data_IF_132343294175
#
_entry.id   IF_132343294175
#
_cell.length_a   1.000
_cell.length_b   1.000
_cell.length_c   1.000
_cell.angle_alpha   90.00
_cell.angle_beta   90.00
_cell.angle_gamma   90.00
#
_symmetry.space_group_name_H-M   'P 1'
#
loop_
_entity.id
_entity.type
_entity.pdbx_description
1 polymer ?
#
# COMPACT_ATOMS: atom_id res chain seq x y z
N UNK A 1 -15.67 3.97 -3.10
CA UNK A 1 -14.80 3.54 -4.30
C UNK A 1 -15.85 3.11 -5.48
N UNK A 2 -14.88 3.37 -6.82
CA UNK A 2 -15.78 2.41 -7.61
C UNK A 2 -15.70 1.46 -7.32
N UNK A 3 -16.75 0.61 -7.14
CA UNK A 3 -16.90 -1.16 -7.42
C UNK A 3 -16.17 -1.60 -8.52
N UNK A 4 -15.61 -2.81 -8.43
CA UNK A 4 -14.74 -3.69 -9.54
C UNK A 4 -16.06 -3.85 -10.50
N UNK A 5 -15.98 -3.86 -11.80
CA UNK A 5 -16.67 -4.83 -12.63
C UNK A 5 -15.82 -4.81 -13.74
N UNK A 6 -16.17 -6.42 -14.87
CA UNK A 6 -16.26 -7.05 -15.69
C UNK A 6 -17.07 -7.15 -16.64
N UNK A 7 -17.11 -6.80 -17.66
CA UNK A 7 -17.58 -7.17 -18.80
C UNK A 7 -16.98 -7.84 -20.12
N UNK A 8 -17.47 -9.03 -20.38
CA UNK A 8 -17.26 -9.74 -22.32
C UNK A 8 -17.55 -8.23 -22.96
N UNK A 9 -16.43 -8.32 -23.79
CA UNK A 9 -16.78 -7.78 -24.90
C UNK A 9 -16.33 -8.47 -26.41
N UNK A 10 -15.98 -9.70 -26.01
CA UNK A 10 -15.82 -10.65 -26.88
C UNK A 10 -16.04 -12.29 -25.98
N UNK A 11 -16.42 -13.37 -26.73
CA UNK A 11 -16.17 -14.62 -26.38
C UNK A 11 -15.91 -15.70 -27.28
N UNK A 12 -15.21 -16.54 -26.93
CA UNK A 12 -15.03 -18.04 -28.08
C UNK A 12 -16.26 -18.34 -28.68
N UNK A 13 -16.55 -18.87 -29.98
CA UNK A 13 -17.86 -19.25 -30.58
C UNK A 13 -17.10 -19.10 -32.22
N UNK A 14 -18.62 -19.66 -32.63
CA UNK A 14 -18.66 -19.39 -34.22
C UNK A 14 -18.16 -17.85 -34.64
N UNK A 15 -17.23 -17.59 -35.42
CA UNK A 15 -16.79 -16.09 -35.84
C UNK A 15 -15.72 -15.59 -34.80
N UNK A 16 -15.91 -15.67 -33.59
CA UNK A 16 -15.16 -15.28 -32.85
C UNK A 16 -13.64 -16.22 -31.80
N UNK A 17 -12.54 -16.29 -32.34
CA UNK A 17 -11.76 -16.95 -31.87
C UNK A 17 -10.75 -16.33 -30.56
N UNK A 18 -11.19 -15.80 -29.43
CA UNK A 18 -10.78 -14.90 -28.83
C UNK A 18 -11.79 -14.33 -26.99
N UNK A 19 -11.33 -14.89 -26.32
CA UNK A 19 -12.06 -13.93 -25.09
C UNK A 19 -11.40 -12.46 -24.96
N UNK A 20 -12.52 -11.55 -24.71
CA UNK A 20 -11.71 -9.93 -24.41
C UNK A 20 -12.86 -9.48 -22.95
N UNK A 21 -12.12 -8.97 -22.34
CA UNK A 21 -13.30 -8.45 -21.43
C UNK A 21 -12.89 -6.87 -21.17
N UNK A 22 -13.44 -6.22 -20.70
CA UNK A 22 -13.34 -4.81 -20.05
C UNK A 22 -13.39 -5.01 -18.86
N UNK A 23 -12.45 -4.13 -17.81
CA UNK A 23 -12.38 -4.43 -16.64
C UNK A 23 -12.57 -2.09 -15.78
N UNK A 24 -13.33 -2.21 -15.20
CA UNK A 24 -13.56 -0.91 -14.27
C UNK A 24 -13.70 -1.10 -13.09
N UNK A 25 -12.20 -0.48 -12.30
CA UNK A 25 -11.93 -0.21 -10.70
C UNK A 25 -11.70 1.24 -10.61
N UNK A 26 -11.39 1.65 -9.17
CA UNK A 26 -11.32 2.96 -8.77
C UNK A 26 -9.26 1.75 -8.49
N UNK A 27 -8.48 2.85 -8.77
CA UNK A 27 -6.71 2.63 -8.64
C UNK A 27 -6.65 2.50 -6.60
N UNK A 28 -7.53 2.37 -5.60
CA UNK A 28 -7.54 2.08 -4.67
C UNK A 28 -8.53 1.03 -4.28
N UNK A 29 -9.07 -0.02 -5.53
CA UNK A 29 -9.16 -0.99 -4.85
C UNK A 29 -8.15 -2.51 -4.61
N UNK A 30 -8.40 -3.11 -3.93
CA UNK A 30 -7.65 -4.76 -3.59
C UNK A 30 -5.96 -4.19 -2.99
N UNK A 31 -5.04 -4.38 -2.84
CA UNK A 31 -3.55 -4.03 -2.83
C UNK A 31 -3.08 -3.43 -4.06
N UNK A 32 -2.41 -2.00 -3.43
CA UNK A 32 -2.30 -0.82 -4.29
C UNK A 32 -1.38 -0.12 -4.09
N UNK A 33 -0.67 0.84 -5.14
CA UNK A 33 -0.08 2.09 -4.33
C UNK A 33 -0.95 2.80 -4.91
N UNK A 34 -0.29 4.29 -3.93
CA UNK A 34 -0.76 5.91 -3.91
C UNK A 34 0.10 6.24 -4.91
N UNK A 35 -0.51 7.13 -5.47
CA UNK A 35 0.79 8.33 -6.26
C UNK A 35 0.39 9.45 -5.56
N UNK A 36 1.64 10.26 -5.40
CA UNK A 36 1.54 11.63 -4.88
C UNK A 36 0.37 12.16 -5.30
N UNK A 37 -0.59 12.48 -6.25
CA UNK A 37 -1.57 12.92 -6.99
C UNK A 37 -2.40 12.99 -6.26
N UNK A 38 -2.85 11.82 -5.19
CA UNK A 38 -3.81 11.09 -4.31
C UNK A 38 -4.10 12.47 -3.19
N UNK A 39 -2.75 12.52 -2.90
CA UNK A 39 -2.63 13.43 -1.50
C UNK A 39 -1.86 14.91 -1.45
N UNK A 40 -1.58 14.89 -3.20
CA UNK A 40 -1.09 16.19 -3.18
C UNK A 40 -1.32 16.91 -4.19
N UNK A 41 -2.33 17.90 -4.92
CA UNK A 41 -2.94 18.62 -6.21
C UNK A 41 -1.33 19.00 -7.03
N UNK A 42 -0.39 19.09 -6.71
CA UNK A 42 0.59 19.07 -7.33
C UNK A 42 1.79 17.67 -7.26
N UNK A 43 0.95 16.78 -6.97
CA UNK A 43 1.96 15.75 -6.98
C UNK A 43 2.15 15.07 -7.99
N UNK A 44 3.42 14.06 -8.20
CA UNK A 44 3.24 13.12 -9.67
C UNK A 44 2.15 12.08 -9.77
N UNK A 45 1.65 12.18 -11.12
CA UNK A 45 0.76 10.78 -11.14
C UNK A 45 1.68 9.80 -10.71
N UNK A 46 0.74 8.63 -10.70
CA UNK A 46 1.73 6.67 -10.59
C UNK A 46 2.50 6.80 -11.58
N UNK A 47 2.08 6.74 -12.72
CA UNK A 47 3.04 6.68 -14.41
C UNK A 47 4.46 7.58 -14.34
N UNK A 48 4.41 8.71 -13.50
CA UNK A 48 5.65 9.75 -13.56
C UNK A 48 6.35 9.38 -12.36
N UNK A 49 6.19 8.13 -11.43
CA UNK A 49 6.94 8.38 -10.33
C UNK A 49 8.28 6.88 -10.72
N UNK A 50 9.37 7.29 -10.62
CA UNK A 50 10.24 6.27 -9.91
C UNK A 50 9.74 4.61 -9.28
N UNK A 51 9.85 3.63 -10.38
CA UNK A 51 9.84 2.40 -9.46
C UNK A 51 11.05 2.04 -8.72
N UNK A 52 11.63 3.12 -8.46
CA UNK A 52 13.09 2.33 -7.51
C UNK A 52 12.40 1.96 -6.37
N UNK A 53 11.72 2.49 -5.43
CA UNK A 53 10.79 2.27 -4.39
C UNK A 53 9.98 1.31 -4.42
N UNK A 54 9.17 0.38 -5.40
CA UNK A 54 8.34 -0.36 -5.62
C UNK A 54 9.20 -1.79 -6.23
N UNK A 55 10.83 -1.75 -6.08
CA UNK A 55 11.11 -3.00 -6.18
C UNK A 55 12.50 -3.15 -5.35
N UNK A 56 12.87 -4.34 -4.89
CA UNK A 56 13.96 -4.67 -4.10
C UNK A 56 13.35 -5.34 -3.01
N UNK A 57 14.89 -5.15 -2.22
CA UNK A 57 14.40 -5.94 -0.98
C UNK A 57 13.26 -5.15 0.02
N UNK A 58 13.36 -5.82 1.01
CA UNK A 58 11.81 -4.76 1.96
C UNK A 58 11.91 -5.81 3.32
N UNK A 59 11.53 -5.68 4.45
CA UNK A 59 11.08 -6.57 5.50
C UNK A 59 9.77 -6.38 5.95
N UNK A 60 8.95 -7.62 6.31
CA UNK A 60 7.45 -7.61 6.85
C UNK A 60 7.69 -7.92 8.43
N UNK A 61 6.69 -6.60 8.88
CA UNK A 61 6.95 -6.51 10.39
C UNK A 61 5.84 -7.15 10.77
N UNK A 62 5.60 -7.46 12.00
CA UNK A 62 4.22 -8.04 12.46
C UNK A 62 3.50 -7.26 14.21
N UNK A 63 2.51 -6.16 13.75
CA UNK A 63 1.89 -5.12 14.45
C UNK A 63 0.52 -6.14 14.55
N UNK A 64 0.68 -6.89 14.56
CA UNK A 64 -1.04 -7.75 14.70
C UNK A 64 -1.56 -7.82 15.95
N UNK A 65 -2.95 -7.07 16.14
CA UNK A 65 -3.67 -6.50 17.52
C UNK A 65 -3.11 -4.70 18.07
N UNK A 66 -1.94 -4.39 17.18
CA UNK A 66 -1.59 -2.86 17.99
C UNK A 66 -2.90 -2.14 18.22
N UNK A 67 -3.84 -2.14 17.87
CA UNK A 67 -5.27 -0.94 18.31
C UNK A 67 -5.26 -0.37 16.79
N UNK A 68 -5.58 1.09 16.97
CA UNK A 68 -5.32 1.97 16.44
C UNK A 68 -4.42 2.44 15.23
N UNK A 69 -3.30 2.88 16.59
CA UNK A 69 -1.87 3.32 15.59
C UNK A 69 -1.23 2.38 15.38
N UNK A 70 -0.51 2.06 14.33
CA UNK A 70 1.11 1.55 15.06
C UNK A 70 2.25 2.61 15.28
N UNK A 71 2.29 2.05 16.40
CA UNK A 71 3.67 3.11 17.31
C UNK A 71 5.07 2.43 17.04
N UNK A 72 6.04 3.46 17.09
CA UNK A 72 7.33 2.79 17.34
C UNK A 72 8.13 1.57 17.74
N UNK A 73 6.71 1.10 18.84
CA UNK A 73 6.81 0.21 20.31
C UNK A 73 6.62 -0.89 19.38
N UNK A 74 5.55 -0.95 18.46
CA UNK A 74 5.23 -2.02 17.87
C UNK A 74 5.87 -2.63 16.47
N UNK A 75 6.85 -2.01 16.19
CA UNK A 75 7.83 -3.06 15.30
C UNK A 75 9.24 -2.22 15.43
N UNK A 76 9.79 -2.21 16.90
CA UNK A 76 10.95 -1.70 17.04
C UNK A 76 11.70 -2.87 17.20
N UNK A 77 11.59 -4.19 18.05
CA UNK A 77 11.43 -5.25 17.58
C UNK A 77 12.34 -6.07 16.57
N UNK A 78 12.21 -5.50 15.58
CA UNK A 78 12.34 -6.36 14.22
C UNK A 78 13.06 -4.68 13.38
N UNK A 79 13.80 -3.68 13.59
CA UNK A 79 14.16 -2.87 13.26
C UNK A 79 15.66 -2.98 13.53
N UNK A 80 16.43 -3.11 12.89
CA UNK A 80 17.81 -3.39 13.23
C UNK A 80 18.60 -2.49 12.00
N UNK A 81 20.01 -2.38 12.26
CA UNK A 81 20.93 -1.87 11.25
C UNK A 81 21.28 -2.90 9.72
N UNK A 82 20.21 -3.67 9.52
CA UNK A 82 20.30 -4.24 8.15
C UNK A 82 18.81 -3.99 7.68
N UNK A 83 17.85 -3.07 8.53
CA UNK A 83 16.79 -2.90 7.99
C UNK A 83 16.73 -2.37 6.52
N UNK A 84 15.88 -2.76 5.40
CA UNK A 84 16.27 -2.79 4.17
C UNK A 84 14.98 -1.55 3.75
N UNK A 85 15.38 -0.86 2.90
CA UNK A 85 14.69 0.41 1.93
C UNK A 85 13.06 0.15 1.75
N UNK A 86 12.59 -0.88 2.48
CA UNK A 86 11.40 -0.65 2.53
C UNK A 86 10.72 -1.82 3.20
N UNK A 87 9.49 -1.47 4.07
CA UNK A 87 8.83 -1.70 5.36
C UNK A 87 7.54 -2.05 4.79
N UNK A 88 6.90 -3.52 5.04
CA UNK A 88 5.49 -3.56 5.08
C UNK A 88 5.13 -4.23 6.48
N UNK A 89 3.98 -3.82 6.95
CA UNK A 89 3.24 -4.09 8.39
C UNK A 89 2.06 -5.04 7.96
N UNK A 90 2.16 -5.71 8.90
CA UNK A 90 0.91 -6.74 9.03
C UNK A 90 0.37 -6.06 10.41
N UNK A 91 -0.54 -6.06 10.17
CA UNK A 91 -1.97 -5.74 11.91
C UNK A 91 -2.94 -6.65 11.40
N UNK A 92 -3.53 -7.34 10.41
CA UNK A 92 -4.51 -8.38 10.67
C UNK A 92 -4.26 -9.59 11.05
N UNK A 93 -4.70 -10.64 11.76
CA UNK A 93 -4.51 -11.83 12.01
C UNK A 93 -5.32 -12.25 10.67
N UNK A 94 -5.96 -11.85 9.94
CA UNK A 94 -6.38 -12.54 8.98
C UNK A 94 -6.94 -11.49 7.85
N UNK A 95 -6.94 -10.90 6.78
CA UNK A 95 -7.10 -9.88 5.66
C UNK A 95 -8.80 -9.93 6.37
N UNK A 96 -9.83 -8.56 6.26
CA UNK A 96 -11.09 -8.57 6.33
C UNK A 96 -11.38 -8.75 4.96
N UNK A 97 -12.43 -9.58 4.40
CA UNK A 97 -13.34 -9.63 3.52
C UNK A 97 -14.03 -8.34 3.12
N UNK A 98 -14.52 -7.74 4.10
CA UNK A 98 -15.40 -6.45 3.95
C UNK A 98 -14.78 -5.42 4.47
N UNK A 99 -14.87 -4.20 4.00
CA UNK A 99 -14.51 -2.85 5.06
C UNK A 99 -14.72 -2.85 6.14
N UNK A 100 -13.02 -2.48 6.97
CA UNK A 100 -13.02 -2.07 8.16
C UNK A 100 -13.06 -0.80 8.74
N UNK A 101 -14.20 0.17 9.20
CA UNK A 101 -14.21 1.06 9.56
C UNK A 101 -13.04 1.47 10.99
N UNK A 102 -12.53 -0.07 11.66
CA UNK A 102 -11.62 0.28 12.70
C UNK A 102 -10.00 0.03 12.46
N UNK A 103 -9.47 0.59 11.14
CA UNK A 103 -8.46 -0.16 10.76
C UNK A 103 -7.44 0.61 11.45
N UNK A 104 -6.11 -0.80 11.69
CA UNK A 104 -4.83 0.13 12.41
C UNK A 104 -4.18 1.05 11.07
N UNK A 105 -3.86 2.05 11.52
CA UNK A 105 -3.03 2.76 10.85
C UNK A 105 -1.80 2.85 11.30
N UNK A 106 -0.84 3.99 10.69
CA UNK A 106 0.36 4.61 11.08
C UNK A 106 0.23 5.53 12.23
N UNK A 107 1.09 5.79 13.16
CA UNK A 107 1.20 6.67 13.93
C UNK A 107 2.56 7.85 12.78
N UNK A 108 2.31 8.81 12.68
CA UNK A 108 3.03 9.97 12.10
C UNK A 108 4.50 9.91 12.31
N UNK A 109 4.75 9.61 13.58
CA UNK A 109 6.17 9.63 14.12
C UNK A 109 7.23 8.43 13.59
N UNK A 110 6.04 6.94 13.64
CA UNK A 110 6.79 6.08 12.97
C UNK A 110 7.21 6.34 11.97
N UNK A 111 6.29 6.57 11.21
CA UNK A 111 6.94 6.84 10.13
C UNK A 111 7.79 7.97 9.22
N UNK A 112 8.17 8.76 10.36
CA UNK A 112 9.40 9.85 10.29
C UNK A 112 10.53 9.19 10.76
N UNK A 113 10.35 8.03 11.87
CA UNK A 113 11.62 7.54 11.89
C UNK A 113 11.93 6.57 11.12
N UNK A 114 10.65 5.60 10.17
CA UNK A 114 11.22 5.00 9.45
C UNK A 114 12.23 5.98 8.24
N UNK A 115 11.92 6.97 8.03
CA UNK A 115 12.39 7.81 6.59
C UNK A 115 14.07 8.22 7.28
N UNK A 116 14.14 8.57 8.77
CA UNK A 116 15.38 8.64 9.08
C UNK A 116 16.61 7.32 8.71
N UNK A 117 16.06 6.09 8.99
CA UNK A 117 16.77 5.55 9.04
C UNK A 117 16.58 4.83 7.12
N UNK A 118 16.28 5.67 6.45
CA UNK A 118 16.58 5.15 4.87
C UNK A 118 15.42 4.49 4.05
N UNK A 119 14.06 4.19 5.01
CA UNK A 119 12.79 3.89 4.73
C UNK A 119 12.41 4.84 3.21
N UNK A 120 12.28 4.18 2.18
CA UNK A 120 11.69 4.64 0.42
C UNK A 120 10.18 4.24 0.79
N UNK A 121 9.88 2.99 1.01
CA UNK A 121 8.50 2.98 1.19
C UNK A 121 7.69 2.16 2.38
N UNK A 122 7.09 2.61 2.80
CA UNK A 122 6.24 1.65 3.72
C UNK A 122 5.00 1.29 2.74
N UNK A 123 4.76 -0.56 3.74
CA UNK A 123 3.32 -0.93 3.45
C UNK A 123 2.38 -1.13 4.62
N UNK A 124 1.32 -1.51 4.72
CA UNK A 124 0.06 -1.99 5.04
C UNK A 124 -0.65 -3.30 4.52
N UNK A 125 -1.40 -3.80 5.48
CA UNK A 125 -2.33 -4.44 5.29
C UNK A 125 -4.24 -4.03 5.50
N UNK A 126 -4.16 -3.05 6.14
CA UNK A 126 -5.15 -2.20 6.19
C UNK A 126 -5.30 -1.45 4.55
N UNK A 127 -6.71 -0.63 4.69
CA UNK A 127 -7.05 -0.10 3.33
C UNK A 127 -6.84 1.42 3.26
N UNK A 128 -5.89 1.71 4.54
CA UNK A 128 -5.43 3.19 4.55
C UNK A 128 -4.41 3.05 5.64
N UNK A 129 -3.34 4.00 5.40
CA UNK A 129 -1.75 4.55 6.31
C UNK A 129 -2.87 5.48 7.38
N UNK A 130 -3.76 6.46 7.08
CA UNK A 130 -4.24 6.97 8.09
C UNK A 130 -5.63 6.49 9.02
N UNK A 131 -6.22 6.53 10.05
CA UNK A 131 -7.91 6.27 10.71
C UNK A 131 -8.70 6.70 9.22
N UNK A 132 -9.56 5.95 8.91
CA UNK A 132 -10.91 5.89 8.21
C UNK A 132 -11.84 6.97 7.74
N UNK A 133 -11.63 7.78 9.78
CA UNK A 133 -12.58 8.81 9.67
C UNK A 133 -11.46 10.13 9.20
N UNK A 134 -10.42 10.30 9.19
CA UNK A 134 -9.00 11.29 9.14
C UNK A 134 -9.58 12.33 7.76
N UNK A 135 -9.45 13.59 8.55
CA UNK A 135 -9.43 14.63 7.20
C UNK A 135 -8.39 14.88 6.76
N UNK A 136 -7.20 14.71 7.39
CA UNK A 136 -6.10 15.77 7.43
C UNK A 136 -4.88 14.86 7.18
N UNK A 137 -5.02 13.48 6.75
CA UNK A 137 -4.26 12.63 6.40
C UNK A 137 -2.61 12.60 7.17
N UNK A 138 -2.76 12.67 8.56
CA UNK A 138 -1.68 12.97 9.13
C UNK A 138 -0.08 11.97 8.31
N UNK A 139 -0.07 10.90 8.35
CA UNK A 139 0.57 9.97 7.85
C UNK A 139 1.12 10.47 6.02
N UNK A 140 0.10 9.99 5.65
CA UNK A 140 0.12 10.75 3.89
C UNK A 140 1.31 12.09 4.15
N UNK A 141 0.54 12.96 5.12
CA UNK A 141 1.23 14.40 4.95
C UNK A 141 2.86 13.95 4.95
N UNK A 142 3.25 12.92 6.13
CA UNK A 142 4.55 12.55 6.56
C UNK A 142 4.96 12.22 4.97
N UNK A 143 4.66 11.37 4.39
CA UNK A 143 4.82 10.30 3.32
C UNK A 143 5.09 11.70 2.26
N UNK A 144 4.10 12.60 1.91
CA UNK A 144 4.56 13.62 1.05
C UNK A 144 5.56 14.81 1.68
N UNK A 145 6.08 15.01 2.38
CA UNK A 145 7.27 15.72 2.69
C UNK A 145 8.45 15.27 2.91
N UNK A 146 8.72 13.66 3.06
CA UNK A 146 9.68 12.53 3.43
C UNK A 146 9.91 12.03 2.08
N UNK A 147 9.27 12.44 1.13
CA UNK A 147 9.45 11.86 -0.59
C UNK A 147 9.00 10.09 -0.54
N UNK A 148 8.72 9.71 0.40
CA UNK A 148 8.49 7.89 0.52
C UNK A 148 7.62 7.61 -0.42
N UNK A 149 6.89 6.44 -0.81
CA UNK A 149 5.85 5.62 -1.13
C UNK A 149 5.24 4.97 -0.22
N UNK A 150 3.71 4.83 -0.67
CA UNK A 150 2.74 3.81 0.27
C UNK A 150 2.53 3.12 -0.75
N UNK A 151 2.20 1.34 0.10
CA UNK A 151 1.36 0.60 -0.50
C UNK A 151 0.41 0.61 0.33
N UNK A 152 -0.99 0.12 -0.04
CA UNK A 152 -2.60 -0.25 0.98
C UNK A 152 -3.47 -1.79 0.69
N UNK A 153 -3.38 -2.16 1.42
CA UNK A 153 -4.42 -2.99 1.20
C UNK A 153 -3.50 -4.19 0.92
N UNK A 154 -2.65 -4.59 1.12
CA UNK A 154 -2.08 -5.88 0.78
C UNK A 154 -2.39 -7.08 1.87
N UNK A 155 -2.56 -8.16 0.59
CA UNK A 155 -2.81 -9.58 1.88
C UNK A 155 -1.64 -10.19 2.51
N UNK A 156 -1.38 -9.80 3.48
CA UNK A 156 -0.18 -10.71 4.56
C UNK A 156 -0.59 -11.41 5.22
N UNK A 157 -1.91 -12.41 5.23
CA UNK A 157 -2.26 -13.52 5.80
C UNK A 157 -1.61 -14.23 6.03
N UNK A 158 -0.81 -15.09 4.98
CA UNK A 158 0.28 -15.94 4.93
C UNK A 158 1.74 -15.77 4.87
N UNK A 159 2.14 -14.78 5.20
CA UNK A 159 3.33 -13.84 4.94
C UNK A 159 4.28 -13.93 6.36
N UNK A 160 5.41 -14.78 6.91
CA UNK A 160 5.52 -14.83 7.93
C UNK A 160 6.56 -13.49 8.26
N UNK A 161 6.78 -12.96 9.19
CA UNK A 161 8.09 -11.90 9.53
C UNK A 161 9.26 -11.85 9.03
N UNK A 162 10.11 -11.11 8.26
CA UNK A 162 11.32 -11.40 7.86
C UNK A 162 11.69 -10.87 6.90
N UNK A 163 12.70 -10.92 6.04
CA UNK A 163 12.84 -10.33 4.96
C UNK A 163 12.51 -11.05 3.52
N UNK A 164 12.50 -10.30 2.29
CA UNK A 164 11.42 -10.49 1.13
C UNK A 164 12.22 -9.81 0.16
N UNK A 165 12.04 -10.57 -0.94
CA UNK A 165 12.33 -9.16 -2.02
C UNK A 165 10.37 -8.76 -2.74
N UNK A 166 10.29 -7.74 -2.47
CA UNK A 166 9.43 -6.92 -3.20
C UNK A 166 8.96 -6.77 -4.32
N UNK A 167 8.33 -7.03 -5.28
CA UNK A 167 7.83 -6.63 -6.69
C UNK A 167 6.39 -5.76 -6.68
N UNK A 168 5.81 -5.03 -6.45
CA UNK A 168 5.12 -3.69 -6.78
C UNK A 168 4.86 -3.11 -7.31
N UNK A 169 4.82 -3.20 -8.32
CA UNK A 169 5.35 -2.19 -9.90
C UNK A 169 3.45 -1.60 -9.90
N UNK A 170 3.29 -0.71 -9.97
CA UNK A 170 1.97 -0.08 -10.10
C UNK A 170 1.85 0.20 -11.51
N UNK A 171 0.35 0.16 -12.04
CA UNK A 171 -0.08 0.72 -13.03
C UNK A 171 0.67 1.86 -13.73
N UNK A 172 1.01 1.61 -15.04
CA UNK A 172 1.41 3.06 -15.71
C UNK A 172 0.25 3.81 -15.92
N UNK A 173 -0.26 4.88 -14.88
CA UNK A 173 -1.56 5.60 -15.29
C UNK A 173 -1.09 6.94 -15.26
N UNK A 174 -0.96 7.89 -16.03
CA UNK A 174 -0.57 9.27 -16.51
C UNK A 174 -1.70 10.63 -15.93
N UNK A 175 -2.70 10.14 -15.69
CA UNK A 175 -3.82 10.78 -14.67
C UNK A 175 -4.34 10.22 -13.24
N UNK A 176 -3.49 9.47 -12.94
CA UNK A 176 -4.08 9.08 -11.47
C UNK A 176 -2.61 8.97 -10.87
#
# INVERSE_FOLDING_TARGET
DTAYSQQWCATIGPGCPVNVSAITLSPHVGAHADAPLHYDASGATIGDVSLDAFLGPCRVIHAIGCGPLITWDHIAHAVDDTLPARVLVRTYAQAPEQWDGQLSAYAPDTIERLADLGVLLVGIDTASIDPADSKQLPSHQVIRRRGLRVLENLVLDAVPEGDYELIALPLKLTTA
#
